data_IF_502562990301
#
_entry.id   IF_502562990301
#
_cell.length_a   1.000
_cell.length_b   1.000
_cell.length_c   1.000
_cell.angle_alpha   90.00
_cell.angle_beta   90.00
_cell.angle_gamma   90.00
#
_symmetry.space_group_name_H-M   'P 1'
#
loop_
_entity.id
_entity.type
_entity.pdbx_description
1 polymer ?
#
# COMPACT_ATOMS: atom_id res chain seq x y z
N UNK A 1 -14.20 -11.91 17.45
CA UNK A 1 -13.40 -11.45 16.17
C UNK A 1 -13.08 -12.65 14.63
N UNK A 2 -13.73 -12.51 13.63
CA UNK A 2 -13.41 -13.95 12.75
C UNK A 2 -12.28 -13.84 12.53
N UNK A 3 -11.64 -15.52 12.39
CA UNK A 3 -10.60 -16.34 12.06
C UNK A 3 -9.82 -14.97 11.05
N UNK A 4 -10.18 -14.59 9.71
CA UNK A 4 -9.99 -13.71 8.52
C UNK A 4 -9.14 -12.52 8.90
N UNK A 5 -9.99 -11.83 10.07
CA UNK A 5 -9.56 -10.42 10.33
C UNK A 5 -8.19 -10.72 10.99
N UNK A 6 -8.26 -11.65 12.31
CA UNK A 6 -7.10 -11.69 12.63
C UNK A 6 -5.72 -12.12 12.12
N UNK A 7 -5.81 -13.07 10.80
CA UNK A 7 -4.90 -13.12 9.99
C UNK A 7 -4.15 -11.92 9.17
N UNK A 8 -5.63 -10.89 8.93
CA UNK A 8 -5.14 -9.76 7.98
C UNK A 8 -4.56 -9.18 9.49
N UNK A 9 -5.09 -8.98 9.68
CA UNK A 9 -4.31 -7.63 11.42
C UNK A 9 -2.63 -8.44 10.81
N UNK A 10 -2.43 -9.45 11.49
CA UNK A 10 -1.37 -9.96 11.80
C UNK A 10 -0.22 -9.77 9.84
N UNK A 11 -0.82 -9.93 8.81
CA UNK A 11 0.04 -9.35 7.72
C UNK A 11 -0.19 -7.55 8.24
N UNK A 12 -1.34 -7.38 8.36
CA UNK A 12 -0.86 -5.57 8.47
C UNK A 12 0.26 -5.10 9.55
N UNK A 13 0.54 -6.00 10.32
CA UNK A 13 1.44 -5.94 11.42
C UNK A 13 2.50 -5.97 10.64
N UNK A 14 2.76 -7.46 10.21
CA UNK A 14 4.00 -7.61 9.56
C UNK A 14 4.53 -6.94 8.36
N UNK A 15 3.53 -6.22 7.59
CA UNK A 15 3.91 -5.27 6.79
C UNK A 15 4.36 -3.64 7.09
N UNK A 16 3.76 -3.93 8.45
CA UNK A 16 3.75 -1.96 8.99
C UNK A 16 5.33 -2.30 9.34
N UNK A 17 5.70 -3.27 10.14
CA UNK A 17 7.10 -3.83 10.26
C UNK A 17 8.09 -3.25 9.50
N UNK A 18 7.77 -4.07 8.37
CA UNK A 18 9.17 -4.06 7.43
C UNK A 18 8.85 -2.89 6.11
N UNK A 19 7.95 -2.03 6.59
CA UNK A 19 7.49 -0.30 5.57
C UNK A 19 8.68 0.70 5.94
N UNK A 20 9.57 0.33 4.95
CA UNK A 20 10.72 1.47 4.68
C UNK A 20 10.65 2.06 3.28
N UNK A 21 10.99 3.29 2.86
CA UNK A 21 10.50 4.44 1.96
C UNK A 21 11.23 3.31 0.56
N UNK A 22 12.34 2.78 0.71
CA UNK A 22 12.41 1.70 -0.34
C UNK A 22 11.79 0.64 -0.57
N UNK A 23 10.85 0.07 0.23
CA UNK A 23 9.81 -1.18 0.45
C UNK A 23 9.15 -0.58 -0.35
N UNK A 24 8.28 0.37 0.12
CA UNK A 24 7.10 1.26 -0.69
C UNK A 24 7.37 2.01 -1.90
N UNK A 25 8.74 2.20 -2.32
CA UNK A 25 9.18 3.23 -3.76
C UNK A 25 8.72 1.45 -4.67
N UNK A 26 9.60 0.56 -4.38
CA UNK A 26 9.84 -1.03 -5.25
C UNK A 26 8.31 -1.08 -5.45
N UNK A 27 7.19 -1.13 -4.30
CA UNK A 27 6.03 -1.74 -4.53
C UNK A 27 5.31 -0.67 -5.44
N UNK A 28 5.53 0.54 -5.36
CA UNK A 28 5.06 1.57 -6.25
C UNK A 28 5.15 1.43 -7.67
N UNK A 29 6.91 1.32 -7.94
CA UNK A 29 7.56 1.31 -9.23
C UNK A 29 7.14 -0.07 -9.54
N UNK A 30 6.31 -0.84 -9.26
CA UNK A 30 6.12 -2.52 -9.67
C UNK A 30 4.69 -2.45 -10.48
N UNK A 31 4.10 -1.43 -9.63
CA UNK A 31 2.38 -1.11 -9.99
C UNK A 31 2.84 -0.21 -11.21
N UNK A 32 3.22 0.65 -11.38
CA UNK A 32 3.93 1.41 -12.56
C UNK A 32 3.66 1.03 -14.05
N UNK A 33 5.33 -0.10 -13.69
CA UNK A 33 5.53 -0.91 -14.90
C UNK A 33 4.15 -1.79 -14.80
N UNK A 34 3.07 -2.47 -14.44
CA UNK A 34 2.27 -3.14 -14.67
C UNK A 34 1.25 -2.54 -15.57
N UNK A 35 1.29 -1.10 -15.86
CA UNK A 35 0.45 -0.22 -16.36
C UNK A 35 -0.77 0.70 -15.86
N UNK A 36 -0.17 0.90 -14.48
CA UNK A 36 -0.77 1.38 -13.38
C UNK A 36 -0.75 3.06 -14.12
N UNK A 37 -1.81 3.26 -14.16
CA UNK A 37 -2.00 5.02 -15.44
C UNK A 37 -1.33 6.06 -15.63
N UNK A 38 -0.90 5.96 -17.28
CA UNK A 38 -0.20 7.19 -17.69
C UNK A 38 -0.40 8.76 -17.19
N UNK A 39 -1.80 8.99 -16.55
CA UNK A 39 -2.56 9.95 -15.66
C UNK A 39 -1.75 10.61 -14.60
N UNK A 40 -1.03 9.60 -13.81
CA UNK A 40 -0.05 10.61 -12.64
C UNK A 40 -0.57 10.07 -11.32
N UNK A 41 -0.65 8.60 -10.85
CA UNK A 41 -0.55 8.01 -9.77
C UNK A 41 -1.00 6.93 -9.24
N UNK A 42 -0.41 5.90 -8.31
CA UNK A 42 -0.57 4.58 -7.90
C UNK A 42 -1.90 4.56 -6.73
N UNK A 43 -2.74 3.99 -7.33
CA UNK A 43 -4.08 3.27 -7.09
C UNK A 43 -3.63 2.99 -5.16
N UNK A 44 -3.40 3.68 -4.16
CA UNK A 44 -3.82 3.40 -2.69
C UNK A 44 -4.35 1.91 -2.48
N UNK A 45 -5.44 1.20 -3.06
CA UNK A 45 -6.27 -0.01 -2.62
C UNK A 45 -5.21 -1.44 -3.13
N UNK A 46 -4.93 -0.51 -4.59
CA UNK A 46 -3.86 -1.63 -5.21
C UNK A 46 -2.84 -1.86 -4.62
N UNK A 47 -2.03 -0.90 -4.02
CA UNK A 47 -0.85 -0.65 -3.67
C UNK A 47 -0.81 -1.56 -1.75
N UNK A 48 -2.12 -1.08 -1.35
CA UNK A 48 -2.01 -2.13 0.21
C UNK A 48 -2.51 -3.88 -0.24
N UNK A 49 -3.04 -4.02 -1.37
CA UNK A 49 -3.14 -5.98 -1.77
C UNK A 49 -2.05 -5.49 -2.41
N UNK A 50 -1.42 -5.04 -2.94
CA UNK A 50 0.41 -5.69 -2.84
C UNK A 50 1.21 -6.06 -1.84
N UNK A 51 0.82 -5.51 -1.03
CA UNK A 51 1.99 -4.88 0.28
C UNK A 51 1.45 -6.07 1.21
N UNK A 52 0.25 -6.65 1.30
CA UNK A 52 -0.14 -7.89 1.57
C UNK A 52 -0.57 -9.45 1.51
N UNK A 53 -0.07 -8.54 -0.59
CA UNK A 53 0.56 -10.48 -1.18
C UNK A 53 -1.10 -10.95 -1.59
N UNK A 54 -2.35 -10.25 -1.49
CA UNK A 54 -3.00 -10.45 -1.35
C UNK A 54 -4.27 -10.06 -2.19
N UNK A 55 -3.72 -10.11 -3.90
CA UNK A 55 -4.86 -9.46 -5.21
C UNK A 55 -6.60 -9.53 -4.74
N UNK A 56 -7.04 -10.62 -4.00
CA UNK A 56 -8.54 -10.74 -3.77
C UNK A 56 -9.24 -9.99 -2.52
N UNK A 57 -8.32 -9.57 -1.76
CA UNK A 57 -8.82 -9.08 -0.67
C UNK A 57 -10.51 -8.22 -1.28
N UNK A 58 -11.38 -8.33 0.02
CA UNK A 58 -12.79 -7.55 -0.45
C UNK A 58 -12.60 -6.42 0.02
N UNK A 59 -13.52 -5.48 -0.91
CA UNK A 59 -13.78 -4.31 -0.64
C UNK A 59 -13.87 -3.88 1.09
N UNK A 60 -14.20 -4.57 1.83
CA UNK A 60 -14.56 -4.30 3.17
C UNK A 60 -12.68 -4.44 3.66
N UNK A 61 -12.22 -5.67 3.41
CA UNK A 61 -10.90 -6.03 4.26
C UNK A 61 -10.11 -4.97 3.71
N UNK A 62 -9.83 -4.92 2.39
CA UNK A 62 -9.12 -3.90 1.83
C UNK A 62 -9.18 -2.58 2.55
N UNK A 63 -10.47 -1.87 2.55
CA UNK A 63 -10.61 -0.63 3.41
C UNK A 63 -9.80 -0.41 4.79
N UNK A 64 -10.77 -2.06 5.41
CA UNK A 64 -9.65 -1.98 6.88
C UNK A 64 -8.27 -2.01 7.02
N UNK A 65 -7.86 -2.59 6.13
CA UNK A 65 -6.39 -2.60 6.26
C UNK A 65 -5.67 -1.32 5.41
N UNK A 66 -6.13 -0.65 4.30
CA UNK A 66 -5.62 0.93 4.64
C UNK A 66 -5.22 2.20 5.27
N UNK A 67 -7.05 1.78 6.21
CA UNK A 67 -6.90 2.69 7.10
C UNK A 67 -6.25 2.61 8.57
N UNK A 68 -5.43 1.26 8.56
CA UNK A 68 -4.22 0.64 9.52
C UNK A 68 -2.75 1.13 8.52
N UNK A 69 -2.72 0.95 7.55
CA UNK A 69 -1.58 1.44 6.98
C UNK A 69 -0.99 2.70 6.32
N UNK A 70 -2.24 3.28 6.05
CA UNK A 70 -2.07 5.24 5.93
C UNK A 70 -1.27 5.63 6.58
N UNK A 71 -1.29 5.87 8.24
CA UNK A 71 0.09 6.56 8.67
C UNK A 71 1.45 6.35 8.23
N UNK A 72 1.41 5.02 8.14
CA UNK A 72 3.05 4.56 8.06
C UNK A 72 3.27 4.70 6.76
N UNK A 73 2.39 4.77 5.74
CA UNK A 73 2.22 4.82 4.00
C UNK A 73 2.34 6.37 3.52
N UNK A 74 1.73 7.10 4.93
CA UNK A 74 2.10 8.69 4.24
C UNK A 74 3.77 8.74 5.16
N UNK A 75 3.55 8.47 5.88
CA UNK A 75 5.35 8.93 7.12
C UNK A 75 6.21 8.06 5.89
N UNK A 76 5.94 7.38 5.36
CA UNK A 76 6.88 6.83 4.29
C UNK A 76 7.07 7.27 3.13
N UNK A 77 6.17 7.89 2.91
CA UNK A 77 5.77 8.63 1.25
C UNK A 77 6.65 10.21 1.50
N UNK A 78 6.42 10.84 2.73
CA UNK A 78 6.79 11.77 2.69
C UNK A 78 8.63 11.77 2.39
N UNK A 79 9.37 10.81 2.71
CA UNK A 79 10.62 10.34 2.73
C UNK A 79 11.03 9.87 1.20
N UNK A 80 9.85 9.63 0.46
CA UNK A 80 10.20 9.58 -1.17
C UNK A 80 10.23 10.84 -1.96
N UNK A 81 11.67 11.56 -2.14
CA UNK A 81 11.59 12.72 -2.73
C UNK A 81 10.91 12.56 -4.48
N UNK A 82 11.16 11.29 -5.05
CA UNK A 82 10.93 10.72 -6.58
C UNK A 82 9.13 10.29 -6.30
N UNK A 83 8.35 10.38 -5.44
CA UNK A 83 7.04 10.44 -5.14
C UNK A 83 6.50 11.35 -4.99
N UNK A 84 7.29 12.59 -4.34
CA UNK A 84 6.68 13.79 -4.21
C UNK A 84 6.34 14.71 -5.90
N UNK A 85 6.22 14.45 -6.90
CA UNK A 85 6.29 14.53 -8.37
C UNK A 85 4.80 13.75 -8.77
N UNK A 86 3.97 13.15 -7.80
CA UNK A 86 2.89 12.45 -8.62
C UNK A 86 1.70 12.56 -7.22
N UNK A 87 1.70 13.73 -6.06
CA UNK A 87 0.51 14.20 -5.73
C UNK A 87 0.60 15.60 -6.64
N UNK A 88 -0.56 15.32 -7.76
CA UNK A 88 -0.39 16.27 -9.09
C UNK A 88 -0.37 17.68 -8.82
N UNK A 89 0.06 18.27 -9.95
CA UNK A 89 -0.08 19.09 -10.41
C UNK A 89 -0.36 19.20 -11.97
#
# INVERSE_FOLDING_TARGET
>A
MNMRYKELGQQVEEVQARLTPAFVEDAVQALLQEGEDVGGGVNAHRLVKRLLGDLHLRDVEEVWAYDRLKPALRAAFEEIPSLYYFEGD
#
